data_IF_668014738710
#
_entry.id   IF_668014738710
#
_cell.length_a   1.000
_cell.length_b   1.000
_cell.length_c   1.000
_cell.angle_alpha   90.00
_cell.angle_beta   90.00
_cell.angle_gamma   90.00
#
_symmetry.space_group_name_H-M   'P 1'
#
loop_
_entity.id
_entity.type
_entity.pdbx_description
1 polymer ?
#
# COMPACT_ATOMS: atom_id res chain seq x y z
N UNK A 1 -0.59 12.92 -38.92
CA UNK A 1 -0.08 13.20 -37.97
C UNK A 1 -1.44 13.58 -37.15
N UNK A 2 -1.55 13.25 -36.31
CA UNK A 2 -2.48 13.73 -34.96
C UNK A 2 -2.08 14.66 -34.66
N UNK A 3 -2.66 15.94 -34.42
CA UNK A 3 -2.31 16.89 -32.95
C UNK A 3 -1.97 16.30 -31.60
N UNK A 4 -1.37 16.73 -30.75
CA UNK A 4 -0.89 16.85 -29.47
C UNK A 4 -2.39 17.17 -29.02
N UNK A 5 -3.36 17.95 -29.40
CA UNK A 5 -4.38 18.51 -28.93
C UNK A 5 -5.48 17.85 -29.15
N UNK A 6 -5.51 17.00 -30.64
CA UNK A 6 -6.97 15.64 -31.02
C UNK A 6 -6.32 14.25 -30.48
N UNK A 7 -4.80 14.14 -29.72
CA UNK A 7 -4.36 12.43 -29.07
C UNK A 7 -5.42 13.00 -27.23
N UNK A 8 -5.02 14.30 -26.48
CA UNK A 8 -5.69 14.67 -25.70
C UNK A 8 -7.33 14.56 -25.74
N UNK A 9 -7.85 15.31 -26.71
CA UNK A 9 -9.31 14.64 -26.81
C UNK A 9 -9.84 13.27 -27.25
N UNK A 10 -9.22 12.77 -27.78
CA UNK A 10 -9.13 11.15 -27.92
C UNK A 10 -8.81 10.05 -26.33
N UNK A 11 -7.84 10.85 -25.79
CA UNK A 11 -8.08 10.17 -24.12
C UNK A 11 -8.82 10.38 -23.40
N UNK A 12 -9.44 11.94 -23.83
CA UNK A 12 -10.72 12.70 -22.82
C UNK A 12 -12.11 11.63 -22.85
N UNK A 13 -12.25 11.33 -24.50
CA UNK A 13 -13.08 10.55 -24.96
C UNK A 13 -13.10 8.94 -24.53
N UNK A 14 -11.97 8.34 -24.66
CA UNK A 14 -11.95 6.82 -24.26
C UNK A 14 -12.18 6.60 -22.99
N UNK A 15 -11.75 7.85 -21.89
CA UNK A 15 -11.67 7.78 -20.30
C UNK A 15 -13.36 7.93 -20.44
N UNK A 16 -13.87 9.02 -20.79
CA UNK A 16 -15.82 8.75 -20.69
C UNK A 16 -16.32 8.02 -21.14
N UNK A 17 -16.12 7.03 -22.33
CA UNK A 17 -16.48 6.19 -22.96
C UNK A 17 -15.97 4.73 -21.80
N UNK A 18 -14.81 4.28 -21.69
CA UNK A 18 -14.72 3.75 -20.45
C UNK A 18 -15.76 3.60 -19.11
N UNK A 19 -15.82 4.89 -18.60
CA UNK A 19 -16.55 5.61 -17.64
C UNK A 19 -18.24 4.72 -17.48
N UNK A 20 -18.47 5.02 -18.74
CA UNK A 20 -19.39 4.49 -19.04
C UNK A 20 -19.75 3.19 -19.05
N UNK A 21 -19.08 2.28 -19.87
CA UNK A 21 -18.89 0.66 -20.26
C UNK A 21 -18.77 0.08 -18.69
N UNK A 22 -17.97 0.50 -17.85
CA UNK A 22 -17.71 0.03 -16.86
C UNK A 22 -18.48 0.15 -15.73
N UNK A 23 -19.80 0.95 -15.94
CA UNK A 23 -20.90 1.20 -14.67
C UNK A 23 -21.71 0.05 -15.19
N UNK A 24 -22.20 -0.29 -16.06
CA UNK A 24 -23.02 -1.59 -16.39
C UNK A 24 -22.36 -3.25 -16.17
N UNK A 25 -20.77 -3.28 -15.74
CA UNK A 25 -20.05 -4.28 -16.00
C UNK A 25 -20.40 -4.81 -14.44
N UNK A 26 -20.76 -4.17 -13.46
CA UNK A 26 -20.89 -4.04 -12.19
C UNK A 26 -22.37 -4.63 -11.83
N UNK A 27 -23.11 -4.64 -12.74
CA UNK A 27 -24.48 -4.81 -12.35
C UNK A 27 -24.90 -6.67 -12.24
N UNK A 28 -23.84 -7.30 -13.39
CA UNK A 28 -23.69 -8.66 -13.34
C UNK A 28 -21.98 -8.88 -12.51
N UNK A 29 -21.96 -9.07 -11.36
CA UNK A 29 -20.95 -9.31 -11.03
C UNK A 29 -20.11 -10.53 -11.73
N UNK A 30 -19.45 -10.44 -12.66
CA UNK A 30 -18.91 -11.40 -12.93
C UNK A 30 -17.38 -11.49 -13.09
N UNK A 31 -16.83 -11.98 -12.20
CA UNK A 31 -15.36 -11.35 -12.46
C UNK A 31 -13.94 -12.27 -13.05
N UNK A 32 -14.68 -12.75 -13.87
CA UNK A 32 -13.68 -13.15 -15.10
C UNK A 32 -13.87 -12.51 -16.20
N UNK A 33 -14.76 -11.93 -16.71
CA UNK A 33 -15.08 -11.06 -17.57
C UNK A 33 -15.00 -9.68 -17.27
N UNK A 34 -14.70 -8.94 -15.75
CA UNK A 34 -14.63 -7.77 -15.02
C UNK A 34 -13.36 -7.68 -15.37
N UNK A 35 -12.45 -9.10 -14.68
CA UNK A 35 -10.91 -8.77 -14.83
C UNK A 35 -10.30 -9.16 -16.31
N UNK A 36 -11.05 -9.64 -17.36
CA UNK A 36 -10.56 -9.17 -18.59
C UNK A 36 -10.59 -7.80 -18.71
N UNK A 37 -11.97 -7.08 -19.18
CA UNK A 37 -12.27 -5.91 -19.39
C UNK A 37 -11.30 -4.83 -18.81
N UNK A 38 -11.02 -4.82 -17.73
CA UNK A 38 -10.25 -4.02 -16.57
C UNK A 38 -8.66 -4.07 -17.15
N UNK A 39 -8.22 -5.41 -17.57
CA UNK A 39 -7.20 -5.81 -18.00
C UNK A 39 -6.93 -4.90 -19.55
N UNK A 40 -7.93 -5.19 -20.48
CA UNK A 40 -8.05 -4.48 -21.84
C UNK A 40 -7.92 -3.42 -21.77
N UNK A 41 -8.65 -2.37 -20.56
CA UNK A 41 -8.59 -0.94 -20.71
C UNK A 41 -7.07 -0.84 -20.42
N UNK A 42 -6.86 -1.28 -19.53
CA UNK A 42 -5.72 -0.82 -18.42
C UNK A 42 -4.23 -1.02 -19.85
N UNK A 43 -4.42 -2.16 -20.63
CA UNK A 43 -3.33 -1.95 -21.91
C UNK A 43 -3.39 -0.63 -22.94
N UNK A 44 -5.35 -0.67 -22.95
CA UNK A 44 -4.46 0.56 -23.83
C UNK A 44 -4.49 1.80 -23.67
N UNK A 45 -4.74 2.33 -21.93
CA UNK A 45 -4.98 3.36 -21.25
C UNK A 45 -3.01 3.46 -21.20
N UNK A 46 -2.12 2.31 -20.84
CA UNK A 46 -0.58 2.15 -20.91
C UNK A 46 -0.43 2.91 -22.08
N UNK A 47 -0.41 2.32 -23.50
CA UNK A 47 -0.76 2.87 -24.44
C UNK A 47 -0.97 4.47 -24.59
N UNK A 48 -2.10 5.11 -24.29
CA UNK A 48 -2.03 6.28 -24.49
C UNK A 48 -0.69 7.26 -23.58
N UNK A 49 -1.20 6.67 -22.21
CA UNK A 49 0.38 7.40 -21.39
C UNK A 49 1.65 7.28 -21.82
N UNK A 50 2.08 6.09 -22.62
CA UNK A 50 3.52 6.67 -23.57
C UNK A 50 3.34 7.21 -24.81
N UNK A 51 2.60 7.38 -25.23
CA UNK A 51 2.40 8.81 -26.49
C UNK A 51 1.95 9.61 -26.09
N UNK A 52 1.18 10.22 -24.86
CA UNK A 52 1.38 11.23 -24.56
C UNK A 52 2.04 12.21 -24.10
N UNK A 53 2.70 11.04 -22.62
CA UNK A 53 3.87 11.71 -22.29
C UNK A 53 5.26 12.40 -23.02
N UNK A 54 5.15 11.47 -24.17
CA UNK A 54 6.06 11.10 -25.19
C UNK A 54 6.03 12.56 -25.88
N UNK A 55 4.83 12.98 -26.20
CA UNK A 55 4.62 14.41 -26.77
C UNK A 55 4.49 15.77 -25.72
N UNK A 56 4.12 15.49 -24.50
CA UNK A 56 4.03 16.64 -23.35
C UNK A 56 5.32 17.03 -22.92
N UNK A 57 6.05 15.74 -22.56
CA UNK A 57 7.89 15.81 -21.91
C UNK A 57 7.09 15.97 -20.39
N UNK A 58 8.14 15.51 -19.66
CA UNK A 58 8.36 15.56 -18.15
C UNK A 58 8.13 16.85 -17.46
N UNK A 59 8.18 17.56 -17.41
CA UNK A 59 7.95 19.18 -16.78
C UNK A 59 6.56 19.91 -16.71
N UNK A 60 6.51 19.57 -15.73
CA UNK A 60 4.93 20.26 -15.00
C UNK A 60 5.76 21.44 -14.62
N UNK A 61 5.47 22.69 -15.22
CA UNK A 61 6.18 24.45 -13.92
C UNK A 61 5.14 24.26 -13.35
N UNK A 62 5.29 24.90 -12.04
CA UNK A 62 4.47 25.36 -10.95
C UNK A 62 4.35 26.35 -11.33
N UNK A 63 2.78 26.50 -11.11
CA UNK A 63 2.17 27.93 -11.45
C UNK A 63 2.17 28.98 -10.73
N UNK A 64 2.96 29.06 -9.75
CA UNK A 64 2.91 29.66 -8.44
C UNK A 64 3.32 31.30 -8.27
N UNK A 65 3.35 32.01 -9.63
CA UNK A 65 4.22 33.74 -9.38
C UNK A 65 4.08 34.07 -11.05
N UNK A 66 3.00 34.23 -11.35
CA UNK A 66 1.98 35.29 -12.36
C UNK A 66 1.85 36.68 -12.19
N UNK A 67 2.90 37.91 -12.16
CA UNK A 67 2.03 38.88 -12.22
C UNK A 67 0.89 39.46 -12.82
N UNK A 68 0.10 40.41 -12.20
CA UNK A 68 -1.26 40.34 -12.69
C UNK A 68 -1.42 41.35 -14.07
N UNK A 69 -0.41 41.55 -14.55
CA UNK A 69 0.41 42.66 -15.67
C UNK A 69 0.38 41.57 -16.72
N UNK A 70 0.71 40.65 -17.00
CA UNK A 70 1.16 40.05 -18.12
C UNK A 70 -0.13 39.66 -19.44
N UNK A 71 -1.67 40.01 -19.02
CA UNK A 71 -2.36 39.42 -19.92
C UNK A 71 -2.69 39.45 -21.38
N UNK A 72 -1.64 38.54 -22.21
CA UNK A 72 -1.22 38.39 -23.66
C UNK A 72 -2.37 37.34 -23.85
N UNK A 73 -3.36 37.30 -25.24
CA UNK A 73 -4.15 36.57 -25.40
C UNK A 73 -3.32 35.27 -25.77
N UNK A 74 -2.25 35.43 -26.21
CA UNK A 74 -1.68 34.34 -26.99
C UNK A 74 -1.22 33.35 -26.01
N UNK A 75 -0.23 34.23 -25.11
CA UNK A 75 0.24 33.55 -24.12
C UNK A 75 -0.88 32.76 -22.85
N UNK A 76 -1.65 33.34 -23.08
CA UNK A 76 -2.95 32.35 -22.54
C UNK A 76 -3.66 31.50 -22.91
N UNK A 77 -3.08 31.50 -24.21
CA UNK A 77 -3.91 30.64 -25.04
C UNK A 77 -2.94 29.36 -24.91
N UNK A 78 -1.60 29.23 -24.79
CA UNK A 78 -0.53 28.73 -24.93
C UNK A 78 -0.28 27.91 -23.45
N UNK A 79 -0.82 28.49 -22.17
CA UNK A 79 -0.58 28.42 -21.31
C UNK A 79 -2.18 27.43 -20.79
N UNK A 80 -2.96 27.65 -21.33
CA UNK A 80 -4.44 26.94 -21.41
C UNK A 80 -4.37 25.40 -22.43
N UNK A 81 -3.59 25.50 -23.18
CA UNK A 81 -2.87 23.94 -24.07
C UNK A 81 -2.19 22.92 -22.81
N UNK A 82 -1.25 23.74 -22.50
CA UNK A 82 -0.44 23.13 -21.71
C UNK A 82 -1.28 22.61 -20.65
N UNK A 83 -1.69 23.42 -19.63
CA UNK A 83 -2.65 22.95 -18.56
C UNK A 83 -3.73 22.09 -19.23
N UNK A 84 -4.34 21.79 -20.06
CA UNK A 84 -5.48 20.61 -20.60
C UNK A 84 -4.44 19.49 -20.62
N UNK A 85 -3.59 19.37 -21.05
CA UNK A 85 -2.46 18.27 -21.43
C UNK A 85 -2.14 17.73 -20.27
N UNK A 86 -1.90 18.95 -18.97
CA UNK A 86 -1.32 18.09 -17.30
C UNK A 86 -2.89 17.72 -16.77
N UNK A 87 -3.65 18.59 -17.14
CA UNK A 87 -5.20 17.58 -16.17
C UNK A 87 -5.78 16.10 -17.32
N UNK A 88 -5.11 16.42 -18.72
CA UNK A 88 -5.50 14.84 -19.60
C UNK A 88 -4.52 13.50 -18.79
N UNK A 89 -2.88 14.00 -18.62
CA UNK A 89 -2.10 12.95 -17.99
C UNK A 89 -2.45 12.82 -16.55
N UNK A 90 -3.09 13.60 -15.89
CA UNK A 90 -3.81 13.41 -14.08
C UNK A 90 -4.57 12.50 -14.15
N UNK A 91 -5.97 12.59 -15.16
CA UNK A 91 -7.42 11.93 -15.09
C UNK A 91 -6.32 10.74 -15.76
N UNK A 92 -5.23 10.59 -16.47
CA UNK A 92 -5.25 9.30 -17.17
C UNK A 92 -4.87 8.25 -15.95
N UNK A 93 -3.53 8.88 -15.30
CA UNK A 93 -2.55 7.95 -14.38
C UNK A 93 -4.00 8.17 -12.92
N UNK A 94 -4.81 8.55 -13.06
CA UNK A 94 -5.69 8.28 -11.90
C UNK A 94 -6.76 7.29 -12.47
N UNK A 95 -7.10 7.22 -13.64
CA UNK A 95 -7.74 5.89 -14.31
C UNK A 95 -6.52 4.55 -14.35
N UNK A 96 -5.62 4.43 -14.79
CA UNK A 96 -4.48 3.70 -14.83
C UNK A 96 -4.33 3.06 -13.43
N UNK A 97 -4.28 4.27 -12.73
CA UNK A 97 -3.99 3.82 -10.93
C UNK A 97 -5.64 2.91 -10.43
N UNK A 98 -6.62 3.32 -10.67
CA UNK A 98 -8.15 2.46 -10.42
C UNK A 98 -7.80 1.14 -11.12
N UNK A 99 -7.32 1.33 -12.31
CA UNK A 99 -7.54 0.15 -13.13
C UNK A 99 -6.54 -1.29 -12.72
N UNK A 100 -5.66 -0.83 -12.18
CA UNK A 100 -3.99 -1.73 -11.47
C UNK A 100 -4.77 -2.04 -10.06
N UNK A 101 -5.29 -0.85 -9.32
CA UNK A 101 -5.99 -1.54 -7.83
C UNK A 101 -7.23 -2.61 -8.12
N UNK A 102 -7.88 -2.22 -9.09
CA UNK A 102 -9.13 -3.25 -9.27
C UNK A 102 -8.77 -4.68 -9.53
N UNK A 103 -7.62 -4.81 -10.36
CA UNK A 103 -7.42 -6.32 -11.01
C UNK A 103 -6.42 -6.45 -10.06
N UNK A 104 -5.70 -5.67 -8.85
CA UNK A 104 -5.03 -6.58 -7.93
C UNK A 104 -5.76 -6.78 -6.64
N UNK A 105 -7.28 -6.08 -6.28
CA UNK A 105 -7.88 -7.00 -6.08
C UNK A 105 -8.71 -7.66 -6.27
N UNK A 106 -8.75 -8.32 -7.18
CA UNK A 106 -9.40 -9.46 -8.40
C UNK A 106 -8.57 -11.00 -7.83
N UNK A 107 -7.12 -10.23 -8.01
CA UNK A 107 -6.33 -11.07 -8.03
C UNK A 107 -6.05 -11.58 -6.43
N UNK A 108 -5.57 -10.43 -5.96
CA UNK A 108 -5.86 -10.96 -4.78
C UNK A 108 -6.57 -11.89 -3.67
N UNK A 109 -8.38 -11.42 -4.20
CA UNK A 109 -9.41 -12.19 -3.96
C UNK A 109 -9.75 -13.63 -4.29
N UNK A 110 -9.34 -13.91 -5.65
CA UNK A 110 -9.98 -15.29 -6.47
C UNK A 110 -8.72 -15.79 -6.93
N UNK A 111 -8.71 -16.90 -7.72
CA UNK A 111 -7.93 -17.47 -8.44
C UNK A 111 -8.59 -17.72 -9.45
N UNK A 112 -8.30 -17.91 -10.53
CA UNK A 112 -8.54 -18.46 -12.09
C UNK A 112 -7.96 -20.13 -12.70
N UNK A 113 -8.85 -20.62 -13.39
CA UNK A 113 -8.77 -22.09 -13.67
C UNK A 113 -9.29 -22.02 -14.78
N UNK A 114 -8.07 -22.92 -15.83
CA UNK A 114 -9.16 -23.30 -17.04
C UNK A 114 -8.73 -24.67 -16.80
N UNK A 115 -9.96 -25.46 -17.30
CA UNK A 115 -9.56 -26.60 -16.49
C UNK A 115 -9.07 -26.65 -14.97
N UNK A 116 -8.12 -27.74 -15.04
CA UNK A 116 -7.49 -28.31 -13.81
C UNK A 116 -6.16 -27.35 -13.65
N UNK A 117 -5.72 -26.65 -14.49
CA UNK A 117 -4.38 -26.13 -14.31
C UNK A 117 -5.14 -24.13 -13.87
N UNK A 118 -4.13 -23.79 -12.87
CA UNK A 118 -4.22 -22.17 -12.27
C UNK A 118 -3.61 -21.28 -13.41
N UNK A 119 -4.24 -20.16 -13.86
CA UNK A 119 -4.16 -19.22 -15.13
C UNK A 119 -4.06 -18.18 -13.94
N UNK A 120 -2.78 -16.65 -14.23
CA UNK A 120 -2.87 -15.48 -14.12
C UNK A 120 -4.06 -14.57 -14.86
N UNK A 121 -4.28 -13.78 -14.14
CA UNK A 121 -5.30 -12.45 -14.88
C UNK A 121 -4.57 -12.16 -16.06
N UNK A 122 -3.15 -11.71 -16.50
CA UNK A 122 -2.69 -11.24 -17.59
C UNK A 122 -3.11 -12.73 -18.78
N UNK A 123 -3.06 -13.87 -18.80
CA UNK A 123 -3.42 -14.62 -19.51
C UNK A 123 -4.35 -15.45 -19.83
N UNK A 124 -5.76 -14.02 -19.26
CA UNK A 124 -6.83 -14.48 -19.80
C UNK A 124 -6.96 -13.61 -21.13
N UNK A 125 -8.01 -15.00 -22.22
CA UNK A 125 -7.73 -14.42 -23.43
C UNK A 125 -9.44 -13.95 -23.31
N UNK A 126 -10.37 -13.73 -24.63
CA UNK A 126 -11.82 -13.56 -24.99
C UNK A 126 -12.03 -14.70 -25.53
N UNK A 127 -11.89 -15.57 -26.24
CA UNK A 127 -12.00 -16.52 -26.61
C UNK A 127 -12.15 -17.85 -25.66
N UNK A 128 -11.78 -17.50 -24.27
CA UNK A 128 -11.57 -18.66 -23.19
C UNK A 128 -12.66 -18.31 -22.26
N UNK A 129 -13.24 -16.98 -22.08
CA UNK A 129 -14.20 -16.46 -20.90
C UNK A 129 -14.85 -17.82 -20.63
N UNK A 130 -15.54 -18.34 -21.53
CA UNK A 130 -16.69 -19.20 -20.56
C UNK A 130 -16.13 -20.49 -20.42
N UNK A 131 -14.95 -20.85 -20.80
CA UNK A 131 -14.13 -22.12 -19.94
C UNK A 131 -13.45 -21.81 -18.71
N UNK A 132 -13.21 -20.26 -18.57
CA UNK A 132 -12.31 -20.31 -17.34
C UNK A 132 -13.30 -20.17 -16.05
N UNK A 133 -13.29 -20.78 -14.71
CA UNK A 133 -13.81 -20.61 -13.48
C UNK A 133 -12.85 -19.80 -12.54
N UNK A 134 -13.57 -19.05 -11.89
CA UNK A 134 -13.07 -18.08 -10.40
C UNK A 134 -13.54 -18.67 -9.40
N UNK A 135 -12.56 -19.11 -8.48
CA UNK A 135 -12.79 -20.01 -7.28
C UNK A 135 -11.84 -18.47 -6.30
N UNK A 136 -13.24 -18.31 -5.44
CA UNK A 136 -12.37 -17.81 -3.66
C UNK A 136 -11.25 -18.27 -2.97
N UNK A 137 -10.35 -16.97 -2.75
CA UNK A 137 -9.31 -17.80 -1.98
C UNK A 137 -9.86 -17.85 -0.38
N UNK A 138 -9.13 -18.46 0.20
CA UNK A 138 -9.74 -18.63 1.67
C UNK A 138 -9.47 -17.29 2.76
N UNK A 139 -8.23 -16.34 2.27
CA UNK A 139 -8.02 -15.27 2.88
C UNK A 139 -8.52 -14.05 2.00
N UNK A 140 -9.43 -13.59 2.32
CA UNK A 140 -10.08 -12.02 1.57
C UNK A 140 -8.92 -11.02 1.75
N UNK A 141 -7.99 -10.43 1.09
CA UNK A 141 -7.67 -8.82 1.22
C UNK A 141 -8.10 -7.65 0.58
N UNK A 142 -8.81 -6.70 1.52
CA UNK A 142 -9.28 -5.38 0.97
C UNK A 142 -10.67 -6.04 0.04
N UNK A 143 -11.66 -5.12 0.34
CA UNK A 143 -12.97 -5.02 0.35
C UNK A 143 -13.48 -5.22 -1.35
N UNK A 144 -13.93 -6.01 -2.20
CA UNK A 144 -14.16 -6.19 -3.67
C UNK A 144 -15.52 -5.37 -4.29
N UNK A 145 -16.16 -4.83 -2.64
CA UNK A 145 -17.28 -3.85 -2.67
C UNK A 145 -17.16 -2.30 -2.96
N UNK A 146 -15.77 -2.11 -3.23
CA UNK A 146 -14.98 -0.96 -3.07
C UNK A 146 -14.66 -0.95 -5.02
N UNK A 147 -14.90 -1.73 -6.19
CA UNK A 147 -14.52 -1.82 -7.13
C UNK A 147 -15.54 -1.37 -7.70
N UNK A 148 -16.95 -1.11 -7.85
CA UNK A 148 -17.70 0.14 -8.68
C UNK A 148 -17.39 1.34 -8.37
N UNK A 149 -16.61 1.47 -6.92
CA UNK A 149 -16.55 3.06 -7.06
C UNK A 149 -15.25 3.86 -7.16
N UNK A 150 -14.22 2.64 -7.46
CA UNK A 150 -13.36 3.59 -8.44
C UNK A 150 -13.35 4.18 -9.31
N UNK A 151 -12.51 5.41 -9.09
CA UNK A 151 -12.36 6.05 -10.09
C UNK A 151 -12.18 6.12 -11.77
N UNK A 152 -12.93 4.82 -13.01
CA UNK A 152 -12.39 3.92 -13.50
C UNK A 152 -11.77 5.09 -14.87
N UNK A 153 -12.83 6.33 -14.91
CA UNK A 153 -12.81 7.66 -16.26
C UNK A 153 -11.46 8.51 -15.71
N UNK A 154 -10.98 8.46 -14.13
CA UNK A 154 -9.97 9.38 -13.95
C UNK A 154 -10.55 10.52 -13.47
N UNK A 155 -11.87 10.86 -13.06
CA UNK A 155 -12.91 12.03 -13.12
C UNK A 155 -13.06 12.25 -11.20
N UNK A 156 -12.12 12.10 -10.60
CA UNK A 156 -12.56 11.96 -9.27
C UNK A 156 -13.27 13.13 -8.72
N UNK A 157 -13.03 14.57 -9.48
CA UNK A 157 -13.55 15.51 -8.33
C UNK A 157 -15.19 15.34 -9.32
N UNK A 158 -15.01 15.24 -10.54
CA UNK A 158 -16.31 15.09 -11.57
C UNK A 158 -17.86 14.51 -10.76
N UNK A 159 -17.05 13.19 -10.68
CA UNK A 159 -17.58 12.02 -9.62
C UNK A 159 -18.51 12.78 -8.21
N UNK A 160 -17.26 13.13 -8.00
CA UNK A 160 -17.50 13.75 -6.22
C UNK A 160 -18.49 14.81 -6.29
N UNK A 161 -18.86 15.81 -7.89
CA UNK A 161 -19.37 16.99 -7.79
C UNK A 161 -21.07 16.29 -7.89
N UNK A 162 -21.17 15.29 -8.41
CA UNK A 162 -22.53 14.83 -8.05
C UNK A 162 -23.15 14.41 -7.11
N UNK A 163 -22.05 14.22 -5.74
CA UNK A 163 -22.36 14.06 -4.55
C UNK A 163 -23.11 14.79 -3.23
N UNK A 164 -23.22 14.04 -2.63
CA UNK A 164 -24.26 14.74 -1.68
C UNK A 164 -23.29 15.42 -0.99
N UNK A 165 -23.64 16.55 0.26
CA UNK A 165 -22.67 16.75 1.25
C UNK A 165 -21.44 15.99 2.28
N UNK A 166 -22.60 15.29 2.77
CA UNK A 166 -22.01 13.90 3.58
C UNK A 166 -20.33 12.93 2.53
N UNK A 167 -21.19 12.63 1.49
CA UNK A 167 -20.15 11.98 1.00
C UNK A 167 -18.79 12.89 0.46
N UNK A 168 -18.97 14.27 0.28
CA UNK A 168 -17.85 15.04 -0.21
C UNK A 168 -17.25 15.10 1.53
N UNK A 169 -17.79 15.19 2.55
CA UNK A 169 -16.87 15.81 3.83
C UNK A 169 -16.38 14.33 4.31
N UNK A 170 -16.61 13.12 3.48
CA UNK A 170 -16.22 12.25 4.29
C UNK A 170 -14.85 11.67 2.82
N UNK A 171 -14.66 12.13 1.68
CA UNK A 171 -13.92 12.40 0.78
C UNK A 171 -13.01 12.87 1.63
N UNK A 172 -13.44 14.29 2.10
CA UNK A 172 -12.28 15.16 2.48
C UNK A 172 -11.59 14.81 3.54
N UNK A 173 -12.27 14.16 4.78
CA UNK A 173 -11.75 13.26 6.05
C UNK A 173 -10.81 11.90 5.24
N UNK A 174 -11.14 11.30 5.07
CA UNK A 174 -10.57 10.42 4.32
C UNK A 174 -9.11 10.63 3.88
N UNK A 175 -9.35 11.69 2.69
CA UNK A 175 -8.52 12.26 1.86
C UNK A 175 -7.09 12.94 2.99
N UNK A 176 -7.96 13.71 4.21
CA UNK A 176 -7.23 14.40 4.90
C UNK A 176 -6.18 13.05 6.17
N UNK A 177 -6.84 12.67 6.46
CA UNK A 177 -6.20 11.05 7.17
C UNK A 177 -5.02 10.35 6.06
N UNK A 178 -5.32 9.77 4.70
CA UNK A 178 -4.21 9.37 4.28
C UNK A 178 -3.06 10.13 4.05
N UNK A 179 -3.67 11.72 3.85
CA UNK A 179 -2.51 12.12 3.65
C UNK A 179 -1.26 12.93 4.91
N UNK A 180 -2.03 12.60 6.17
CA UNK A 180 -1.50 13.22 7.63
C UNK A 180 0.11 12.78 7.26
N UNK A 181 0.78 13.88 7.39
CA UNK A 181 2.39 13.29 7.87
C UNK A 181 2.31 13.67 9.60
N UNK A 182 2.63 11.99 9.49
CA UNK A 182 3.01 11.39 10.58
C UNK A 182 4.50 12.13 11.49
N UNK A 183 4.19 12.10 12.55
CA UNK A 183 5.32 13.14 13.22
C UNK A 183 6.57 12.77 13.00
N UNK A 184 7.50 13.67 12.54
CA UNK A 184 8.73 12.96 11.42
C UNK A 184 9.72 12.69 12.37
N UNK A 185 9.91 11.57 12.55
CA UNK A 185 11.47 11.04 13.13
C UNK A 185 12.42 11.08 12.35
N UNK A 186 13.47 11.67 12.70
CA UNK A 186 14.77 11.83 12.29
C UNK A 186 15.39 10.43 11.71
N UNK A 187 15.23 10.03 10.76
CA UNK A 187 15.47 8.31 10.22
C UNK A 187 17.20 8.69 10.17
N UNK A 188 17.77 9.61 9.50
CA UNK A 188 19.17 9.85 9.49
C UNK A 188 20.06 10.86 9.04
N UNK A 189 21.04 11.05 8.94
CA UNK A 189 21.71 12.29 8.59
C UNK A 189 22.60 12.29 6.78
N UNK A 190 22.29 13.01 5.81
CA UNK A 190 22.64 13.14 4.96
C UNK A 190 23.68 13.99 4.97
N UNK A 191 24.89 13.59 4.78
CA UNK A 191 26.08 14.12 4.90
C UNK A 191 27.21 14.32 3.60
N UNK A 192 27.69 15.26 3.34
CA UNK A 192 28.23 15.68 2.27
C UNK A 192 29.49 15.48 2.73
N UNK A 193 31.10 14.92 1.97
CA UNK A 193 32.27 14.44 2.28
C UNK A 193 33.31 15.01 1.49
N UNK A 194 34.11 15.92 1.73
CA UNK A 194 35.22 16.00 1.17
C UNK A 194 36.28 15.40 1.68
N UNK A 195 37.30 14.63 0.80
CA UNK A 195 38.20 13.59 0.96
C UNK A 195 39.09 13.23 -0.23
N UNK A 196 40.20 13.32 0.58
CA UNK A 196 41.49 13.16 -0.47
C UNK A 196 41.60 11.60 -0.96
N UNK A 197 41.62 11.46 -1.97
CA UNK A 197 41.93 10.54 -2.79
C UNK A 197 42.93 10.44 -4.27
N UNK A 198 43.71 9.85 -4.23
CA UNK A 198 44.56 10.33 -5.56
C UNK A 198 45.02 11.24 -5.90
N UNK A 199 45.81 12.13 -4.72
CA UNK A 199 46.06 13.56 -4.92
C UNK A 199 44.94 14.08 -5.98
N UNK A 200 43.45 14.16 -5.17
CA UNK A 200 42.64 15.15 -5.82
C UNK A 200 41.50 14.90 -4.70
N UNK A 201 40.74 15.74 -4.47
CA UNK A 201 39.76 16.24 -4.15
C UNK A 201 38.44 15.28 -4.60
N UNK A 202 37.82 14.27 -3.42
CA UNK A 202 36.35 14.26 -4.39
C UNK A 202 35.40 14.24 -3.29
N UNK A 203 33.87 14.28 -4.00
CA UNK A 203 33.18 14.56 -2.68
C UNK A 203 32.10 13.32 -2.97
N UNK A 204 31.50 13.41 -1.55
CA UNK A 204 30.90 11.90 -1.87
C UNK A 204 29.24 12.39 -1.02
N UNK A 205 28.39 11.80 -1.35
CA UNK A 205 26.63 11.64 -0.24
C UNK A 205 26.80 10.35 0.08
N UNK A 206 26.83 10.51 1.52
CA UNK A 206 26.17 9.36 2.45
C UNK A 206 24.87 9.35 3.33
N UNK A 207 24.09 8.57 3.79
CA UNK A 207 23.15 8.64 4.41
C UNK A 207 23.37 7.46 5.82
N UNK A 208 23.82 8.02 6.76
CA UNK A 208 24.02 7.52 8.06
C UNK A 208 22.81 7.27 9.03
N UNK A 209 22.41 6.74 10.24
CA UNK A 209 21.29 6.67 10.90
C UNK A 209 21.61 7.57 11.93
N UNK A 210 20.42 7.83 12.53
CA UNK A 210 20.17 9.64 13.32
C UNK A 210 21.00 9.19 14.56
N UNK A 211 21.39 8.05 14.86
CA UNK A 211 22.55 7.28 16.32
C UNK A 211 23.35 7.32 15.88
N UNK A 212 24.14 7.00 14.66
CA UNK A 212 25.32 6.66 14.81
C UNK A 212 26.47 8.06 14.75
N UNK A 213 27.43 6.97 15.15
CA UNK A 213 28.76 8.28 15.41
C UNK A 213 28.93 8.92 13.98
N UNK A 214 28.86 9.47 13.49
CA UNK A 214 29.56 10.07 12.62
C UNK A 214 31.37 10.10 12.04
N UNK A 215 31.68 10.69 12.77
CA UNK A 215 33.01 10.82 13.31
C UNK A 215 33.44 9.73 13.10
N UNK A 216 33.37 8.80 13.71
CA UNK A 216 33.72 6.86 13.57
C UNK A 216 33.31 6.42 12.33
N UNK A 217 32.45 6.52 12.13
CA UNK A 217 31.47 6.16 10.40
C UNK A 217 32.36 6.29 9.06
N UNK A 218 32.65 8.09 9.43
CA UNK A 218 33.53 8.60 8.45
C UNK A 218 35.06 8.11 8.08
N UNK A 219 35.52 8.17 9.94
CA UNK A 219 37.13 7.73 10.18
C UNK A 219 37.32 6.22 9.41
N UNK A 220 35.77 5.27 10.06
CA UNK A 220 36.18 3.98 9.12
C UNK A 220 36.11 4.22 7.29
N UNK A 221 35.30 5.07 6.90
CA UNK A 221 35.30 4.91 5.20
C UNK A 221 36.47 5.56 4.29
N UNK A 222 37.10 6.80 4.91
CA UNK A 222 37.59 7.89 3.97
C UNK A 222 39.18 8.29 4.83
N UNK A 223 39.39 7.17 6.02
CA UNK A 223 40.40 7.43 6.88
C UNK A 223 40.20 8.61 7.89
N UNK A 224 41.94 9.57 7.97
CA UNK A 224 41.65 10.56 9.17
C UNK A 224 41.46 12.18 8.12
N UNK A 225 42.23 12.04 6.99
CA UNK A 225 41.43 13.49 6.44
C UNK A 225 40.38 13.67 5.55
N UNK A 226 39.49 13.96 6.29
CA UNK A 226 38.07 14.33 5.62
C UNK A 226 37.37 15.74 6.17
N UNK A 227 36.25 16.20 5.27
CA UNK A 227 35.84 17.11 5.71
C UNK A 227 34.56 17.37 5.36
N UNK A 228 33.05 17.30 6.06
CA UNK A 228 31.72 16.85 6.48
C UNK A 228 31.12 18.25 6.62
N UNK A 229 29.53 18.14 5.79
CA UNK A 229 28.82 19.74 6.09
C UNK A 229 27.79 18.09 6.03
N UNK A 230 26.55 18.30 7.31
CA UNK A 230 25.43 17.60 7.16
C UNK A 230 24.66 18.65 6.55
N UNK A 231 24.17 17.92 5.30
CA UNK A 231 23.17 18.81 4.50
C UNK A 231 21.94 19.07 4.97
N UNK A 232 21.31 17.47 5.23
CA UNK A 232 19.98 17.36 5.81
C UNK A 232 20.03 16.36 6.62
N UNK A 233 18.52 16.60 7.39
CA UNK A 233 18.26 15.42 7.87
C UNK A 233 17.18 14.27 6.92
N UNK A 234 17.56 12.97 6.85
CA UNK A 234 16.56 12.11 6.25
C UNK A 234 15.90 12.40 6.83
N UNK A 235 14.31 12.86 6.90
CA UNK A 235 12.91 12.83 7.52
C UNK A 235 12.62 11.62 6.94
N UNK A 236 11.60 10.70 7.74
CA UNK A 236 10.54 9.78 7.12
C UNK A 236 9.68 10.82 6.72
N UNK A 237 9.66 10.38 5.37
CA UNK A 237 8.34 11.10 4.87
C UNK A 237 6.97 10.12 5.13
N UNK A 238 6.35 10.91 6.39
CA UNK A 238 5.53 10.41 7.39
C UNK A 238 4.21 10.05 6.32
N UNK A 239 4.10 10.17 5.58
CA UNK A 239 2.82 9.71 4.54
C UNK A 239 2.92 7.93 4.39
N UNK A 240 1.62 7.54 4.59
CA UNK A 240 1.26 5.86 4.76
C UNK A 240 1.39 5.76 3.14
N UNK A 241 0.73 6.73 2.48
CA UNK A 241 0.49 5.88 0.86
C UNK A 241 0.96 7.47 0.01
N UNK A 242 2.38 6.52 -0.94
CA UNK A 242 3.19 7.89 -1.08
C UNK A 242 2.83 8.07 -2.71
N UNK A 243 1.50 7.79 -3.15
CA UNK A 243 0.79 8.16 -4.62
C UNK A 243 -0.68 9.13 -4.02
N UNK A 244 -0.89 10.14 -4.45
CA UNK A 244 -1.88 10.79 -4.61
C UNK A 244 -3.10 10.19 -5.47
N UNK A 245 -2.62 9.71 -6.51
CA UNK A 245 -4.29 8.85 -7.28
C UNK A 245 -4.67 8.32 -6.43
N UNK A 246 -4.00 7.28 -5.89
CA UNK A 246 -4.25 6.12 -5.14
C UNK A 246 -5.13 6.66 -3.99
N UNK A 247 -4.33 7.87 -3.12
CA UNK A 247 -4.95 8.58 -2.17
C UNK A 247 -6.69 8.85 -2.71
N UNK A 248 -6.69 9.49 -3.78
CA UNK A 248 -7.68 10.28 -4.25
C UNK A 248 -8.51 9.06 -4.49
N UNK A 249 -8.45 8.13 -4.74
CA UNK A 249 -9.03 6.81 -5.70
C UNK A 249 -9.83 6.30 -4.34
N UNK A 250 -9.34 5.93 -2.92
CA UNK A 250 -9.50 5.18 -1.78
C UNK A 250 -10.65 6.22 -1.41
N UNK A 251 -10.08 7.30 -1.08
CA UNK A 251 -11.01 8.39 -0.80
C UNK A 251 -12.26 8.55 -1.34
N UNK A 252 -12.55 8.22 -2.51
CA UNK A 252 -13.49 8.56 -3.18
C UNK A 252 -14.22 7.04 -3.36
N UNK A 253 -13.63 5.92 -3.11
CA UNK A 253 -14.64 4.92 -3.19
C UNK A 253 -15.31 4.47 -2.23
N UNK A 254 -14.25 4.35 -0.87
CA UNK A 254 -14.91 4.35 0.50
C UNK A 254 -16.24 5.31 0.78
N UNK A 255 -15.96 6.49 0.54
CA UNK A 255 -16.70 7.82 0.73
C UNK A 255 -18.11 7.35 -0.12
N UNK A 256 -18.08 6.75 -1.27
CA UNK A 256 -19.18 6.44 -2.21
C UNK A 256 -20.08 5.05 -1.30
N UNK A 257 -18.76 4.13 -1.29
CA UNK A 257 -19.69 2.64 -0.22
C UNK A 257 -20.31 3.09 0.99
N UNK A 258 -19.37 3.68 1.98
CA UNK A 258 -20.35 4.02 3.10
C UNK A 258 -19.86 5.31 3.53
N UNK A 259 -20.36 6.28 3.53
CA UNK A 259 -20.55 7.60 4.31
C UNK A 259 -20.17 7.88 5.68
N UNK A 260 -20.45 6.72 6.15
CA UNK A 260 -20.90 6.80 7.99
C UNK A 260 -19.31 6.50 8.21
N UNK A 261 -19.28 4.96 7.67
CA UNK A 261 -18.41 3.88 8.25
C UNK A 261 -17.31 3.55 7.09
N UNK A 262 -17.09 4.31 5.90
CA UNK A 262 -16.28 4.40 4.84
C UNK A 262 -14.69 4.79 5.76
N UNK A 263 -14.14 5.55 6.38
CA UNK A 263 -13.30 5.35 6.72
C UNK A 263 -13.15 4.75 7.97
N UNK A 264 -13.43 3.67 8.60
CA UNK A 264 -13.77 2.68 9.52
C UNK A 264 -13.12 1.68 9.03
N UNK A 265 -14.01 1.28 7.63
CA UNK A 265 -14.00 0.31 6.64
C UNK A 265 -12.50 0.24 5.96
N UNK A 266 -12.10 1.56 5.47
CA UNK A 266 -10.68 1.16 5.00
C UNK A 266 -9.70 1.44 5.84
N UNK A 267 -9.95 2.25 7.08
CA UNK A 267 -8.68 1.80 8.24
C UNK A 267 -8.50 0.54 8.45
N UNK A 268 -9.54 -0.61 8.63
CA UNK A 268 -9.56 -2.26 9.12
C UNK A 268 -8.96 -2.63 7.93
N UNK A 269 -8.97 -2.17 6.03
CA UNK A 269 -8.92 -2.83 5.53
C UNK A 269 -7.61 -3.02 5.02
N UNK A 270 -6.97 -1.58 5.66
CA UNK A 270 -5.12 -1.46 5.36
C UNK A 270 -4.94 -1.84 6.91
N UNK A 271 -5.00 -1.92 7.73
CA UNK A 271 -4.66 -3.22 8.72
C UNK A 271 -4.63 -4.39 8.45
N UNK A 272 -5.60 -5.00 8.31
CA UNK A 272 -5.38 -6.24 7.81
C UNK A 272 -5.00 -6.80 6.82
N UNK A 273 -4.64 -5.77 5.79
CA UNK A 273 -3.30 -5.91 4.54
C UNK A 273 -1.86 -6.07 4.94
N UNK A 274 -1.27 -4.94 6.03
CA UNK A 274 -0.47 -4.93 6.68
C UNK A 274 -0.40 -6.42 7.61
N UNK A 275 -1.45 -7.08 8.39
CA UNK A 275 -0.79 -7.89 8.84
C UNK A 275 -1.52 -9.53 8.24
N UNK A 276 -1.68 -9.03 7.26
CA UNK A 276 -2.06 -10.51 6.23
C UNK A 276 -1.30 -10.90 5.34
N UNK A 277 -0.43 -10.06 5.34
CA UNK A 277 0.70 -9.97 4.16
C UNK A 277 2.47 -9.53 4.80
N UNK A 278 2.92 -10.11 4.32
CA UNK A 278 4.75 -9.81 4.01
C UNK A 278 5.27 -8.65 3.63
N UNK A 279 6.49 -7.88 3.80
CA UNK A 279 6.83 -6.69 3.23
C UNK A 279 6.99 -6.67 2.40
N UNK A 280 7.22 -7.96 1.43
CA UNK A 280 7.48 -8.53 -0.05
C UNK A 280 6.10 -8.29 -0.90
N UNK A 281 5.20 -8.89 -0.14
CA UNK A 281 3.90 -9.51 -0.60
C UNK A 281 3.62 -8.23 -0.66
N UNK A 282 3.62 -6.57 0.19
CA UNK A 282 2.83 -5.30 -0.54
C UNK A 282 3.56 -4.71 -1.11
N UNK A 283 5.07 -5.23 -1.37
CA UNK A 283 5.47 -4.38 -2.54
C UNK A 283 4.64 -4.67 -4.08
N UNK A 284 4.55 -6.31 -4.33
CA UNK A 284 4.17 -6.71 -5.12
C UNK A 284 2.56 -6.90 -5.56
N UNK A 285 1.62 -7.04 -4.72
CA UNK A 285 0.66 -7.37 -4.33
C UNK A 285 -0.27 -5.88 -5.57
N UNK A 286 0.42 -4.75 -5.30
CA UNK A 286 -0.22 -3.71 -5.37
C UNK A 286 -1.74 -3.33 -5.40
N UNK A 287 -2.83 -3.70 -4.19
CA UNK A 287 -3.32 -3.02 -3.69
C UNK A 287 -3.84 -1.50 -3.31
N UNK A 288 -2.57 -1.29 -2.63
CA UNK A 288 -2.52 0.14 -2.24
C UNK A 288 -1.46 0.47 -2.99
N UNK A 289 -1.56 1.31 -4.08
CA UNK A 289 0.13 1.72 -4.68
C UNK A 289 0.80 2.96 -4.31
N UNK A 290 2.29 2.55 -3.44
CA UNK A 290 2.62 3.76 -2.93
C UNK A 290 2.41 3.63 -1.66
N UNK A 291 1.77 2.43 -1.11
CA UNK A 291 1.58 2.27 0.39
C UNK A 291 3.04 1.59 1.25
N UNK A 292 3.08 2.38 2.11
CA UNK A 292 4.50 2.02 2.83
C UNK A 292 4.63 0.99 3.44
N UNK A 293 5.93 0.11 2.82
CA UNK A 293 5.99 -1.62 3.19
C UNK A 293 6.23 -1.51 4.60
N UNK A 294 6.28 -1.01 5.79
CA UNK A 294 6.72 -0.90 7.38
C UNK A 294 6.40 0.61 8.18
N UNK A 295 5.13 0.59 8.51
CA UNK A 295 4.56 1.96 9.61
C UNK A 295 5.67 2.32 10.51
N UNK A 296 5.95 3.32 10.67
CA UNK A 296 7.22 3.96 11.73
C UNK A 296 6.38 5.01 12.68
N UNK A 297 5.24 5.47 12.21
CA UNK A 297 5.17 6.34 12.79
C UNK A 297 3.76 6.12 13.20
N UNK A 298 3.24 7.33 13.59
CA UNK A 298 1.52 7.43 13.77
C UNK A 298 1.12 7.98 13.02
N UNK A 299 -0.32 7.15 12.20
CA UNK A 299 -1.31 7.65 11.57
C UNK A 299 -3.10 7.56 12.38
N UNK A 300 -3.37 8.87 12.54
CA UNK A 300 -4.84 8.75 13.36
C UNK A 300 -5.96 7.54 12.16
N UNK A 301 -5.72 7.38 10.90
CA UNK A 301 -6.83 6.62 9.87
C UNK A 301 -6.58 5.22 10.92
N UNK A 302 -5.93 4.95 10.96
CA UNK A 302 -5.63 3.24 11.68
C UNK A 302 -6.23 3.08 13.06
N UNK A 303 -6.19 4.51 13.83
CA UNK A 303 -6.73 4.16 15.30
C UNK A 303 -8.27 3.81 15.13
N UNK A 304 -9.21 4.50 14.17
CA UNK A 304 -10.66 4.10 14.13
C UNK A 304 -11.30 2.82 14.26
N UNK A 305 -10.64 2.06 13.75
CA UNK A 305 -11.34 0.87 13.73
C UNK A 305 -10.86 0.11 15.53
N UNK A 306 -10.54 0.51 16.42
CA UNK A 306 -10.14 0.49 17.48
C UNK A 306 -10.58 1.25 19.14
N UNK A 307 -11.28 2.28 18.29
CA UNK A 307 -11.83 3.18 19.75
C UNK A 307 -12.74 2.80 20.47
N UNK A 308 -13.78 1.70 20.37
CA UNK A 308 -14.21 0.87 20.84
C UNK A 308 -13.30 0.09 21.87
N UNK A 309 -11.80 0.05 21.75
CA UNK A 309 -11.26 -1.01 22.74
C UNK A 309 -11.27 -0.34 23.96
N UNK A 310 -10.80 -1.37 25.02
CA UNK A 310 -11.06 -0.57 26.52
C UNK A 310 -9.77 -0.06 26.96
N UNK A 311 -8.79 -1.10 25.86
CA UNK A 311 -7.60 -0.18 25.87
C UNK A 311 -6.77 1.01 25.35
N UNK A 312 -7.60 1.31 24.65
CA UNK A 312 -7.50 2.07 23.59
C UNK A 312 -6.42 3.47 23.77
N UNK A 313 -6.06 4.08 23.34
CA UNK A 313 -5.07 5.43 23.41
C UNK A 313 -4.53 5.56 22.19
N UNK A 314 -4.57 6.82 22.05
CA UNK A 314 -3.84 7.56 20.65
C UNK A 314 -3.36 7.11 19.72
N UNK A 315 -2.81 6.30 19.00
CA UNK A 315 -1.88 5.99 18.21
C UNK A 315 -2.16 3.90 18.54
N UNK A 316 -3.18 3.74 18.65
CA UNK A 316 -3.11 2.41 19.50
C UNK A 316 -3.38 1.01 17.76
N UNK A 317 -3.41 1.07 16.85
CA UNK A 317 -3.51 0.95 15.37
C UNK A 317 -2.47 1.25 14.84
N UNK A 318 -1.49 2.17 14.99
CA UNK A 318 -0.36 2.25 14.53
C UNK A 318 0.84 1.68 15.32
N UNK A 319 0.80 1.57 16.78
CA UNK A 319 1.42 1.08 17.62
C UNK A 319 1.77 -0.99 17.06
N UNK A 320 0.23 -1.27 16.96
CA UNK A 320 0.03 -2.89 16.61
C UNK A 320 1.11 -2.64 15.45
N UNK A 321 0.89 -1.65 14.28
CA UNK A 321 1.11 -2.51 12.88
C UNK A 321 3.25 -1.93 13.03
N UNK A 322 4.18 -1.23 13.84
CA UNK A 322 5.23 -0.78 14.30
C UNK A 322 5.69 -2.07 14.50
N UNK A 323 5.11 -2.21 15.83
CA UNK A 323 5.35 -3.56 16.46
C UNK A 323 5.41 -4.76 15.72
N UNK A 324 4.44 -5.22 14.76
CA UNK A 324 4.30 -6.45 13.24
C UNK A 324 5.32 -6.18 12.58
N UNK A 325 6.42 -4.70 12.25
CA UNK A 325 7.29 -4.85 11.50
C UNK A 325 8.57 -5.00 12.09
N UNK A 326 8.69 -4.65 13.32
CA UNK A 326 9.82 -5.04 14.38
C UNK A 326 9.74 -6.48 14.68
N UNK A 327 8.73 -6.87 14.70
CA UNK A 327 8.51 -8.73 14.52
C UNK A 327 9.42 -9.36 13.24
N UNK A 328 8.51 -8.87 12.17
CA UNK A 328 9.01 -9.33 11.10
C UNK A 328 10.76 -9.50 10.78
N UNK A 329 10.86 -8.17 11.32
CA UNK A 329 12.72 -7.41 11.03
C UNK A 329 13.28 -8.76 12.02
N UNK A 330 12.89 -9.14 13.14
CA UNK A 330 13.69 -10.08 13.97
C UNK A 330 13.28 -11.45 13.55
N UNK A 331 12.71 -11.46 12.38
CA UNK A 331 12.15 -13.06 11.82
C UNK A 331 13.02 -13.36 10.74
N UNK A 332 13.81 -12.07 10.35
CA UNK A 332 14.91 -12.02 9.05
C UNK A 332 15.83 -12.95 9.60
N UNK A 333 15.93 -14.03 8.27
CA UNK A 333 16.69 -15.26 8.59
C UNK A 333 16.77 -16.41 9.56
N UNK A 334 15.43 -16.36 10.83
CA UNK A 334 14.75 -17.77 11.39
C UNK A 334 13.62 -18.10 10.47
N UNK A 335 13.68 -17.82 8.92
CA UNK A 335 11.83 -18.26 9.18
C UNK A 335 11.68 -19.33 8.43
N UNK A 336 13.41 -20.48 8.42
CA UNK A 336 13.50 -21.94 8.28
C UNK A 336 12.51 -22.41 9.15
N UNK A 337 12.56 -22.23 10.29
CA UNK A 337 11.75 -22.78 11.25
C UNK A 337 10.49 -22.36 11.79
N UNK A 338 9.98 -21.75 10.82
CA UNK A 338 8.54 -21.63 10.33
C UNK A 338 8.02 -21.68 9.51
N UNK A 339 8.97 -22.40 8.80
CA UNK A 339 8.44 -22.49 6.92
C UNK A 339 7.07 -23.72 6.66
N UNK A 340 6.65 -23.65 7.55
CA UNK A 340 5.20 -24.99 7.13
C UNK A 340 4.06 -23.44 7.81
N UNK A 341 4.27 -22.49 8.27
CA UNK A 341 3.25 -21.12 8.26
C UNK A 341 3.26 -20.30 7.81
N UNK A 342 1.65 -20.14 7.02
CA UNK A 342 1.49 -18.92 6.10
C UNK A 342 2.27 -17.84 6.57
N UNK A 343 2.45 -16.84 5.75
CA UNK A 343 2.36 -15.44 6.09
C UNK A 343 1.30 -15.04 6.75
N UNK A 344 -0.35 -15.23 6.36
CA UNK A 344 -1.08 -14.60 7.04
C UNK A 344 -1.13 -15.34 8.14
N UNK A 345 -1.23 -16.44 8.57
CA UNK A 345 -1.46 -17.02 9.94
C UNK A 345 -0.45 -16.34 10.84
N UNK A 346 0.78 -16.05 10.20
CA UNK A 346 2.10 -15.49 10.72
C UNK A 346 1.66 -14.35 11.66
N UNK A 347 0.88 -13.40 10.32
CA UNK A 347 0.63 -12.19 10.63
C UNK A 347 -0.54 -12.09 12.25
N UNK A 348 -1.25 -13.32 12.15
CA UNK A 348 -2.62 -13.56 13.13
C UNK A 348 -1.78 -14.24 14.21
N UNK A 349 -0.65 -14.62 14.72
CA UNK A 349 0.34 -15.18 15.68
C UNK A 349 1.06 -14.10 16.38
N UNK A 350 1.31 -12.65 15.40
CA UNK A 350 2.02 -12.01 16.26
C UNK A 350 0.77 -10.84 16.52
N UNK A 351 0.13 -10.54 16.22
CA UNK A 351 -1.09 -9.94 16.42
C UNK A 351 -1.72 -10.61 17.97
N UNK A 352 -1.71 -12.09 18.00
CA UNK A 352 -2.04 -12.38 19.50
C UNK A 352 -1.01 -12.11 20.55
N UNK A 353 -0.02 -12.42 19.72
CA UNK A 353 1.15 -12.19 20.62
C UNK A 353 1.42 -10.82 21.24
N UNK A 354 1.15 -9.57 20.39
CA UNK A 354 1.54 -8.11 20.78
C UNK A 354 -0.09 -7.93 21.62
N UNK A 355 -1.12 -8.51 21.53
CA UNK A 355 -1.94 -8.10 22.06
C UNK A 355 -2.69 -8.42 23.26
N UNK A 356 -3.60 -8.18 24.29
CA UNK A 356 -4.32 -8.85 25.31
C UNK A 356 -5.60 -9.64 24.51
N UNK A 357 -6.18 -9.85 23.24
CA UNK A 357 -6.70 -10.59 23.15
C UNK A 357 -6.59 -12.25 22.66
N UNK A 358 -7.86 -12.54 22.29
CA UNK A 358 -8.00 -14.56 22.61
C UNK A 358 -7.89 -14.98 21.12
N UNK A 359 -8.29 -15.80 20.28
CA UNK A 359 -7.33 -16.43 19.37
C UNK A 359 -9.23 -16.00 18.14
N UNK A 360 -9.74 -16.10 19.17
CA UNK A 360 -11.65 -15.68 18.49
C UNK A 360 -11.82 -14.50 18.35
N UNK A 361 -11.01 -13.17 19.07
CA UNK A 361 -11.19 -11.77 18.50
C UNK A 361 -10.15 -11.19 17.35
N UNK A 362 -8.81 -12.03 17.57
CA UNK A 362 -7.77 -12.25 16.35
C UNK A 362 -8.44 -12.80 15.10
N UNK A 363 -8.98 -13.81 15.02
CA UNK A 363 -9.39 -14.73 13.76
C UNK A 363 -10.55 -13.84 13.14
N UNK A 364 -11.47 -12.89 14.28
CA UNK A 364 -12.35 -12.68 13.56
C UNK A 364 -12.35 -11.46 12.89
N UNK A 365 -10.91 -10.52 13.66
CA UNK A 365 -10.66 -9.26 13.15
C UNK A 365 -9.94 -9.47 12.13
N UNK A 366 -8.90 -10.35 12.05
CA UNK A 366 -8.35 -10.85 10.50
C UNK A 366 -8.97 -11.17 9.53
N UNK A 367 -10.14 -12.12 9.80
CA UNK A 367 -11.08 -12.91 8.78
C UNK A 367 -10.40 -14.16 8.23
N UNK A 368 -9.36 -14.72 9.64
CA UNK A 368 -8.62 -15.81 9.34
C UNK A 368 -9.31 -16.90 9.95
N UNK A 369 -9.30 -18.00 9.45
CA UNK A 369 -9.79 -19.69 10.10
C UNK A 369 -9.35 -19.70 11.50
N UNK A 370 -10.25 -19.75 12.70
CA UNK A 370 -9.77 -19.64 13.83
C UNK A 370 -8.74 -20.99 14.53
N UNK A 371 -9.54 -22.55 13.48
CA UNK A 371 -8.84 -23.80 13.67
C UNK A 371 -7.09 -23.31 13.09
N UNK A 372 -7.21 -23.04 12.15
CA UNK A 372 -5.85 -23.30 12.05
C UNK A 372 -4.98 -22.34 12.53
N UNK A 373 -4.83 -21.05 12.55
CA UNK A 373 -4.70 -20.05 13.80
C UNK A 373 -4.20 -21.04 15.22
N UNK A 374 -5.21 -21.58 15.78
CA UNK A 374 -4.77 -22.18 16.63
C UNK A 374 -3.68 -23.25 16.53
N UNK A 375 -3.96 -24.51 15.70
CA UNK A 375 -2.98 -25.13 15.24
C UNK A 375 -1.37 -24.78 14.58
N UNK A 376 -1.37 -23.47 14.35
CA UNK A 376 -0.21 -22.68 13.65
C UNK A 376 0.38 -22.32 15.02
N UNK A 377 -0.54 -21.39 15.83
CA UNK A 377 0.08 -21.37 17.57
C UNK A 377 1.15 -22.37 17.70
N UNK A 378 0.65 -23.47 18.13
CA UNK A 378 1.19 -24.63 18.65
C UNK A 378 2.34 -25.02 18.07
N UNK A 379 2.48 -24.76 16.34
CA UNK A 379 3.39 -25.36 15.82
C UNK A 379 4.28 -24.00 16.01
N UNK A 380 4.12 -22.75 16.16
CA UNK A 380 4.46 -22.02 16.20
C UNK A 380 5.56 -21.88 17.93
N UNK A 381 4.95 -22.00 19.19
CA UNK A 381 5.25 -22.60 19.82
C UNK A 381 5.95 -23.51 20.49
N UNK A 382 6.60 -24.55 19.56
CA UNK A 382 6.92 -26.02 19.40
C UNK A 382 8.53 -25.39 18.78
N UNK A 383 8.66 -24.15 18.24
CA UNK A 383 10.21 -23.91 17.30
C UNK A 383 10.68 -22.77 18.49
N UNK A 384 9.94 -22.59 19.53
CA UNK A 384 10.57 -21.65 20.23
C UNK A 384 11.16 -20.28 20.30
N UNK A 385 10.03 -19.71 18.83
CA UNK A 385 10.14 -18.41 18.49
C UNK A 385 9.44 -17.32 19.36
N UNK A 386 8.53 -18.56 19.62
CA UNK A 386 7.68 -17.45 21.10
C UNK A 386 8.49 -16.46 22.22
N UNK A 387 9.70 -17.02 23.05
CA UNK A 387 10.23 -16.77 23.81
C UNK A 387 11.18 -16.01 23.56
N UNK A 388 12.01 -15.38 22.04
CA UNK A 388 12.56 -14.70 21.83
C UNK A 388 12.32 -13.71 21.00
N UNK A 389 10.79 -13.19 20.84
CA UNK A 389 9.73 -12.35 19.91
C UNK A 389 9.10 -11.81 21.02
N UNK A 390 8.72 -12.06 21.92
CA UNK A 390 7.01 -12.10 23.03
C UNK A 390 7.90 -11.39 24.48
N UNK A 391 7.70 -10.55 24.96
CA UNK A 391 8.01 -10.25 26.25
C UNK A 391 6.88 -10.92 26.98
N UNK A 392 6.36 -11.14 26.64
CA UNK A 392 5.04 -12.02 27.41
C UNK A 392 5.20 -13.10 26.92
N UNK A 393 4.85 -14.39 27.60
CA UNK A 393 5.15 -15.94 27.17
C UNK A 393 3.85 -16.62 27.92
N UNK A 394 2.84 -15.93 28.79
CA UNK A 394 1.96 -16.40 29.82
C UNK A 394 0.39 -17.19 28.63
N UNK A 395 0.68 -16.58 27.75
CA UNK A 395 -0.85 -16.77 26.92
C UNK A 395 0.18 -17.72 25.93
N UNK A 396 1.41 -17.95 25.66
CA UNK A 396 1.84 -19.32 24.90
C UNK A 396 1.63 -20.73 25.48
N UNK A 397 1.56 -20.48 27.28
CA UNK A 397 2.02 -21.42 27.78
C UNK A 397 0.77 -22.54 27.80
N UNK A 398 -0.26 -22.20 27.82
CA UNK A 398 -1.49 -22.94 27.14
C UNK A 398 -1.50 -23.79 25.90
N UNK A 399 -0.06 -23.50 24.85
CA UNK A 399 -0.28 -24.34 24.06
C UNK A 399 0.72 -25.36 24.03
N UNK A 400 1.66 -25.35 25.03
CA UNK A 400 3.26 -26.14 25.57
C UNK A 400 2.00 -27.37 25.98
N UNK A 401 2.91 -28.45 25.29
CA UNK A 401 3.16 -29.91 25.67
C UNK A 401 2.85 -29.74 27.31
N UNK A 402 1.80 -30.37 27.65
CA UNK A 402 1.23 -30.99 29.25
C UNK A 402 1.85 -32.12 29.59
N UNK A 403 2.58 -32.72 28.16
CA UNK A 403 3.95 -34.04 29.39
C UNK A 403 5.15 -32.92 29.30
N UNK A 404 5.82 -33.43 31.01
CA UNK A 404 7.17 -32.89 31.80
C UNK A 404 8.19 -33.73 30.78
N UNK A 405 7.94 -34.97 30.12
CA UNK A 405 9.30 -35.02 29.32
C UNK A 405 8.99 -34.81 27.95
N UNK A 406 8.04 -34.39 27.49
CA UNK A 406 8.18 -33.03 26.31
C UNK A 406 8.27 -31.82 26.31
N UNK A 407 8.11 -31.42 27.74
CA UNK A 407 8.95 -30.20 28.37
C UNK A 407 10.15 -30.37 28.35
N UNK A 408 10.91 -31.33 29.06
CA UNK A 408 12.69 -31.04 28.98
C UNK A 408 13.30 -31.14 27.85
N UNK A 409 12.10 -32.16 26.83
CA UNK A 409 12.80 -32.29 25.41
C UNK A 409 13.19 -31.28 24.33
N UNK A 410 11.53 -30.39 25.17
CA UNK A 410 12.55 -29.02 23.96
C UNK A 410 12.52 -27.80 24.78
N UNK A 411 13.25 -28.46 26.14
CA UNK A 411 14.40 -27.46 26.62
C UNK A 411 15.77 -27.72 26.32
N UNK A 412 15.60 -29.08 25.62
CA UNK A 412 17.06 -29.37 25.21
C UNK A 412 17.32 -29.25 23.87
N UNK A 413 16.45 -28.83 23.15
CA UNK A 413 16.44 -28.29 21.85
C UNK A 413 17.01 -26.69 21.40
N UNK A 414 16.18 -26.26 23.02
CA UNK A 414 16.12 -24.95 22.65
C UNK A 414 17.58 -24.42 23.44
N UNK A 415 18.15 -24.87 24.16
CA UNK A 415 19.69 -24.52 24.16
C UNK A 415 20.75 -24.76 23.27
#
# INVERSE_FOLDING_TARGET
MTTTEELVSQVNKMLDDIGIDMAGLFEDFDVVRLAYTLKKNLSLLDEMEEELERRTGELIPTLHNMDKKSRDPHIQWLYRKKRNRALALERLHTAITAHRMALAHISANYEFYLGKSPIKVDSIKKDELGKIKAKEKPVKLGRIEVLPYLPYSGDVLRLLSREGVEIRETFKFIKGKLREKGTVRTRGLRIEVEYWSDNRLKRDKIDLPADADIEEELRKRYGRRFRWRVLSFIKTKGVLINNHYTVDSLSLAYSLLDPKDGPEKLALDIFRYYFLTSPTERETLGLYPGIKQCVDCHYSLLDLPFKREPDFKTGYGSMLLIKKCEIEKMLSGKRTDISSIPNYILGGIILYGITPWDEGKVSELLGINGEDLIEDIKKFVLSGLHTALFPNVDKFEKFMPRSDKAKKFLSLLQG
#
